data_IF_785155518130
#
_entry.id   IF_785155518130
#
_cell.length_a   1.000
_cell.length_b   1.000
_cell.length_c   1.000
_cell.angle_alpha   90.00
_cell.angle_beta   90.00
_cell.angle_gamma   90.00
#
_symmetry.space_group_name_H-M   'P 1'
#
loop_
_entity.id
_entity.type
_entity.pdbx_description
1 polymer ?
#
# COMPACT_ATOMS: atom_id res chain seq x y z
N UNK A 1 33.45 -61.18 -5.75
CA UNK A 1 33.11 -60.41 -6.60
C UNK A 1 31.02 -60.06 -5.79
N UNK A 2 30.59 -60.97 -5.06
CA UNK A 2 29.04 -60.11 -4.50
C UNK A 2 29.05 -59.25 -3.70
N UNK A 3 30.35 -58.99 -2.82
CA UNK A 3 30.15 -57.66 -1.66
C UNK A 3 30.71 -56.41 -2.66
N UNK A 4 30.78 -56.24 -3.61
CA UNK A 4 30.72 -54.52 -4.60
C UNK A 4 29.15 -54.46 -5.08
N UNK A 5 28.71 -55.18 -5.64
CA UNK A 5 27.29 -55.12 -5.52
C UNK A 5 26.45 -54.58 -4.40
N UNK A 6 26.54 -55.16 -3.44
CA UNK A 6 25.50 -54.71 -1.94
C UNK A 6 26.62 -53.13 -1.64
N UNK A 7 27.25 -52.66 -1.98
CA UNK A 7 27.88 -51.29 -1.44
C UNK A 7 27.29 -50.54 -2.71
N UNK A 8 26.89 -51.06 -3.64
CA UNK A 8 26.80 -49.78 -4.89
C UNK A 8 25.13 -50.38 -4.95
N UNK A 9 24.53 -50.87 -3.91
CA UNK A 9 22.75 -51.16 -4.02
C UNK A 9 22.59 -50.41 -2.51
N UNK A 10 23.22 -50.03 -1.68
CA UNK A 10 22.94 -49.63 -0.55
C UNK A 10 23.77 -47.87 -0.72
N UNK A 11 24.55 -47.51 -1.80
CA UNK A 11 24.68 -46.21 -2.07
C UNK A 11 23.78 -45.60 -2.70
N UNK A 12 22.85 -46.45 -3.85
CA UNK A 12 22.12 -45.74 -4.63
C UNK A 12 20.88 -46.01 -3.68
N UNK A 13 20.15 -46.45 -2.80
CA UNK A 13 19.23 -46.55 -2.17
C UNK A 13 19.49 -44.92 -0.70
N UNK A 14 20.56 -44.57 -0.95
CA UNK A 14 20.68 -43.25 0.36
C UNK A 14 20.57 -42.23 -0.32
N UNK A 15 20.53 -42.34 -1.54
CA UNK A 15 19.95 -40.96 -2.37
C UNK A 15 19.17 -41.03 -2.94
N UNK A 16 17.98 -41.85 -2.88
CA UNK A 16 16.58 -41.91 -2.88
C UNK A 16 15.74 -41.31 -1.89
N UNK A 17 16.34 -41.32 -0.90
CA UNK A 17 15.32 -40.52 0.84
C UNK A 17 15.81 -39.11 0.92
N UNK A 18 15.68 -38.67 -0.39
CA UNK A 18 15.18 -37.07 -0.08
C UNK A 18 14.10 -36.76 -0.41
N UNK A 19 12.92 -36.87 1.13
CA UNK A 19 11.86 -36.75 1.53
C UNK A 19 11.22 -35.38 0.16
N UNK A 20 10.20 -35.62 -0.58
CA UNK A 20 9.92 -34.84 -1.39
C UNK A 20 9.17 -33.42 -0.69
N UNK A 21 9.15 -33.31 0.45
CA UNK A 21 8.26 -32.66 1.40
C UNK A 21 9.39 -31.58 1.99
N UNK A 22 10.88 -32.10 2.28
CA UNK A 22 11.58 -31.63 2.78
C UNK A 22 12.51 -30.37 1.58
N UNK A 23 12.16 -29.26 1.09
CA UNK A 23 12.64 -28.03 0.10
C UNK A 23 14.11 -27.91 0.73
N UNK A 24 15.19 -27.95 0.32
CA UNK A 24 16.48 -27.52 0.65
C UNK A 24 16.07 -26.21 0.58
N UNK A 25 17.05 -25.76 1.77
CA UNK A 25 17.18 -23.80 1.95
C UNK A 25 17.56 -23.20 0.72
N UNK A 26 18.00 -23.84 0.00
CA UNK A 26 18.87 -23.19 -1.67
C UNK A 26 17.27 -23.24 -2.64
N UNK A 27 16.51 -24.06 -2.59
CA UNK A 27 14.94 -23.88 -3.17
C UNK A 27 14.34 -23.33 -2.67
N UNK A 28 14.15 -23.03 -1.40
CA UNK A 28 13.21 -21.82 -0.59
C UNK A 28 13.64 -20.62 -1.37
N UNK A 29 15.19 -20.32 -1.08
CA UNK A 29 15.62 -18.99 -1.63
C UNK A 29 15.48 -19.11 -3.00
N UNK A 30 15.40 -19.54 -3.64
CA UNK A 30 15.21 -19.26 -5.35
C UNK A 30 13.67 -19.13 -5.59
N UNK A 31 12.83 -19.65 -4.64
CA UNK A 31 11.07 -19.27 -4.93
C UNK A 31 11.44 -17.89 -4.10
N UNK A 32 11.50 -17.37 -3.14
CA UNK A 32 11.84 -15.78 -2.77
C UNK A 32 12.14 -15.01 -3.57
N UNK A 33 13.74 -15.61 -4.57
CA UNK A 33 14.44 -14.05 -5.11
C UNK A 33 12.84 -14.58 -6.51
N UNK A 34 12.32 -15.17 -7.13
CA UNK A 34 11.49 -15.40 -8.29
C UNK A 34 10.51 -14.60 -7.63
N UNK A 35 9.95 -14.56 -6.79
CA UNK A 35 8.66 -13.82 -5.89
C UNK A 35 8.73 -12.15 -6.10
N UNK A 36 10.01 -12.29 -5.60
CA UNK A 36 10.27 -10.68 -5.10
C UNK A 36 10.77 -10.16 -6.12
N UNK A 37 11.27 -10.73 -7.94
CA UNK A 37 11.58 -10.05 -8.84
C UNK A 37 9.83 -9.64 -9.17
N UNK A 38 9.06 -10.84 -9.17
CA UNK A 38 7.77 -10.55 -9.85
C UNK A 38 7.00 -9.25 -9.40
N UNK A 39 7.02 -9.41 -8.00
CA UNK A 39 6.50 -8.60 -7.64
C UNK A 39 7.24 -6.83 -7.73
N UNK A 40 8.50 -6.89 -7.68
CA UNK A 40 9.42 -5.66 -8.63
C UNK A 40 8.60 -5.28 -9.48
N UNK A 41 8.45 -6.16 -10.68
CA UNK A 41 8.21 -5.88 -12.14
C UNK A 41 6.62 -5.50 -12.12
N UNK A 42 5.80 -6.23 -11.09
CA UNK A 42 4.26 -5.75 -11.07
C UNK A 42 4.21 -4.40 -10.50
N UNK A 43 5.33 -4.08 -9.57
CA UNK A 43 5.05 -2.67 -9.14
C UNK A 43 5.51 -1.72 -10.20
N UNK A 44 6.62 -1.91 -10.84
CA UNK A 44 6.78 -0.60 -12.16
C UNK A 44 6.23 -0.81 -12.85
N UNK A 45 5.70 -1.96 -13.87
CA UNK A 45 4.70 -1.52 -14.62
C UNK A 45 3.47 -0.69 -13.96
N UNK A 46 2.83 -0.89 -12.89
CA UNK A 46 1.38 -0.07 -12.03
C UNK A 46 2.03 1.31 -11.89
N UNK A 47 3.41 1.22 -11.69
CA UNK A 47 4.27 3.07 -11.38
C UNK A 47 4.53 3.44 -12.93
N UNK A 48 4.55 3.14 -14.04
CA UNK A 48 4.07 3.89 -15.30
C UNK A 48 2.71 3.67 -15.86
N UNK A 49 1.78 3.21 -15.29
CA UNK A 49 0.53 3.30 -15.70
C UNK A 49 -0.17 4.58 -14.97
N UNK A 50 -0.01 4.48 -13.57
CA UNK A 50 0.16 5.70 -13.16
C UNK A 50 0.55 7.43 -13.12
N UNK A 51 1.68 7.02 -13.42
CA UNK A 51 2.67 8.23 -14.56
C UNK A 51 2.14 8.55 -15.72
N UNK A 52 1.74 7.63 -16.75
CA UNK A 52 0.39 8.04 -17.76
C UNK A 52 -0.76 8.80 -17.92
N UNK A 53 -1.48 8.25 -15.97
CA UNK A 53 -2.70 9.25 -15.78
C UNK A 53 -2.32 10.24 -15.28
N UNK A 54 -1.26 11.12 -15.38
CA UNK A 54 -1.18 11.83 -14.07
C UNK A 54 -2.53 12.97 -13.93
N UNK A 55 -3.07 13.28 -14.94
CA UNK A 55 -4.10 14.44 -14.46
C UNK A 55 -5.00 14.08 -13.82
N UNK A 56 -5.66 12.89 -14.16
CA UNK A 56 -6.92 11.90 -13.18
C UNK A 56 -5.91 11.90 -11.65
N UNK A 57 -5.01 11.43 -11.80
CA UNK A 57 -4.19 10.81 -10.55
C UNK A 57 -4.17 12.01 -9.36
N UNK A 58 -3.51 13.11 -9.86
CA UNK A 58 -3.42 14.56 -9.53
C UNK A 58 -4.97 15.02 -8.89
N UNK A 59 -5.64 15.16 -9.48
CA UNK A 59 -7.07 15.23 -9.30
C UNK A 59 -7.74 14.62 -8.55
N UNK A 60 -7.51 13.19 -8.12
CA UNK A 60 -8.46 12.75 -7.30
C UNK A 60 -7.58 12.97 -6.19
N UNK A 61 -6.18 13.12 -5.69
CA UNK A 61 -5.45 13.24 -4.84
C UNK A 61 -5.54 14.48 -4.43
N UNK A 62 -6.06 15.76 -5.16
CA UNK A 62 -6.03 17.08 -4.20
C UNK A 62 -7.63 17.04 -4.03
N UNK A 63 -8.55 16.59 -4.60
CA UNK A 63 -9.72 16.95 -4.32
C UNK A 63 -10.23 16.95 -2.30
N UNK A 64 -9.11 16.34 -1.47
CA UNK A 64 -9.77 16.73 0.20
C UNK A 64 -8.94 18.18 0.12
N UNK A 65 -8.32 19.01 -0.85
CA UNK A 65 -7.64 20.54 -0.52
C UNK A 65 -9.10 21.37 -0.83
N UNK A 66 -9.92 20.88 -2.06
CA UNK A 66 -11.05 21.48 -1.69
C UNK A 66 -11.91 21.90 -0.80
N UNK A 67 -12.88 22.98 -0.35
CA UNK A 67 -13.71 22.59 0.35
C UNK A 67 -15.08 22.21 0.04
N UNK A 68 -15.31 21.84 -1.26
CA UNK A 68 -16.52 21.36 -1.82
C UNK A 68 -16.16 19.28 -1.47
N UNK A 69 -14.99 19.14 -1.18
CA UNK A 69 -15.07 17.34 -0.93
C UNK A 69 -16.46 17.04 -0.25
N UNK A 70 -16.44 15.53 -1.11
CA UNK A 70 -17.38 14.75 -0.40
C UNK A 70 -18.04 14.61 1.54
N UNK A 71 -16.10 14.24 1.88
CA UNK A 71 -16.47 14.45 3.37
C UNK A 71 -17.12 15.69 4.46
N UNK A 72 -16.09 16.45 3.55
CA UNK A 72 -16.87 18.11 4.54
C UNK A 72 -18.35 18.27 3.98
N UNK A 73 -19.00 18.46 3.08
CA UNK A 73 -20.46 18.25 2.84
C UNK A 73 -21.44 16.92 3.92
N UNK A 74 -20.63 16.20 3.49
CA UNK A 74 -21.64 14.72 4.58
C UNK A 74 -21.59 15.08 6.28
N UNK A 75 -20.47 15.74 6.57
CA UNK A 75 -19.74 15.89 7.81
C UNK A 75 -20.97 17.21 8.59
N UNK A 76 -21.16 18.18 7.34
CA UNK A 76 -22.27 19.69 7.67
C UNK A 76 -23.52 18.93 7.55
N UNK A 77 -23.78 18.06 6.87
CA UNK A 77 -25.21 17.80 6.96
C UNK A 77 -25.12 16.67 7.96
N UNK A 78 -24.72 16.57 8.72
CA UNK A 78 -24.92 15.45 10.14
C UNK A 78 -24.81 16.11 11.19
N UNK A 79 -23.97 17.37 10.97
CA UNK A 79 -23.78 18.33 12.45
C UNK A 79 -24.82 18.92 12.64
N UNK A 80 -25.55 19.76 11.13
CA UNK A 80 -27.06 20.15 10.87
C UNK A 80 -28.47 19.25 11.57
N UNK A 81 -28.04 17.65 11.55
CA UNK A 81 -29.22 17.38 12.05
C UNK A 81 -28.90 17.33 13.99
N UNK A 82 -27.96 17.75 14.03
CA UNK A 82 -27.17 17.53 15.74
C UNK A 82 -27.94 18.69 16.43
N UNK A 83 -28.45 20.00 15.29
CA UNK A 83 -28.33 21.03 16.23
C UNK A 83 -27.27 22.25 15.83
N UNK A 84 -26.22 21.69 15.93
CA UNK A 84 -24.55 22.49 15.55
C UNK A 84 -24.57 22.88 14.63
N UNK A 85 -24.68 23.95 14.67
CA UNK A 85 -24.20 25.24 13.12
C UNK A 85 -23.14 25.17 13.44
N UNK A 86 -21.89 24.53 12.68
CA UNK A 86 -20.81 24.35 12.49
C UNK A 86 -20.52 24.87 11.03
N UNK A 87 -20.09 26.18 10.34
CA UNK A 87 -20.07 26.35 9.29
C UNK A 87 -18.28 26.24 9.00
N UNK A 88 -18.40 25.52 8.34
CA UNK A 88 -16.82 24.66 7.93
C UNK A 88 -16.58 26.14 6.81
N UNK A 89 -16.03 27.11 7.11
CA UNK A 89 -15.31 28.41 6.51
C UNK A 89 -14.37 27.86 5.25
N UNK A 90 -14.58 28.58 4.09
CA UNK A 90 -14.54 28.53 2.75
C UNK A 90 -12.59 28.25 2.82
N UNK A 91 -12.27 26.92 3.49
CA UNK A 91 -10.84 27.18 3.20
C UNK A 91 -10.70 26.55 1.57
N UNK A 92 -9.61 27.08 1.25
CA UNK A 92 -9.10 26.83 0.16
C UNK A 92 -7.49 26.75 0.48
N UNK A 93 -6.99 24.88 -0.15
CA UNK A 93 -5.79 25.09 0.43
C UNK A 93 -4.77 25.69 -0.81
N UNK A 94 -4.27 26.51 -1.05
CA UNK A 94 -3.23 27.42 -1.99
C UNK A 94 -2.20 26.46 -2.12
N UNK A 95 -1.84 25.56 -3.03
CA UNK A 95 -0.57 24.62 -2.81
C UNK A 95 0.14 25.54 -3.65
N UNK A 96 1.48 25.64 -3.73
CA UNK A 96 2.67 26.40 -3.53
C UNK A 96 3.75 25.18 -4.09
N UNK A 97 4.22 25.51 -5.26
CA UNK A 97 5.83 24.96 -5.85
C UNK A 97 7.02 25.96 -5.35
N UNK A 98 7.81 25.26 -4.39
CA UNK A 98 9.20 26.51 -3.76
C UNK A 98 10.30 26.09 -5.71
N UNK A 99 10.44 25.00 -5.97
CA UNK A 99 11.37 24.33 -6.59
C UNK A 99 10.95 24.13 -7.76
N UNK A 100 11.95 24.27 -9.00
CA UNK A 100 11.58 24.30 -10.56
C UNK A 100 11.37 22.61 -10.89
N UNK A 101 11.96 22.06 -10.11
CA UNK A 101 12.02 20.04 -10.46
C UNK A 101 10.81 20.28 -9.70
N UNK A 102 10.69 20.57 -8.89
CA UNK A 102 9.56 19.73 -7.82
C UNK A 102 7.96 19.09 -8.19
N UNK A 103 7.44 19.48 -8.88
CA UNK A 103 6.85 19.25 -9.81
C UNK A 103 6.67 17.67 -10.26
N UNK A 104 8.24 17.57 -11.07
CA UNK A 104 8.57 16.23 -11.43
C UNK A 104 8.59 15.03 -10.95
N UNK A 105 9.80 15.49 -9.71
CA UNK A 105 9.76 15.01 -8.41
C UNK A 105 8.56 14.14 -7.83
N UNK A 106 7.69 15.12 -7.76
CA UNK A 106 6.19 14.99 -6.73
C UNK A 106 5.66 13.90 -7.33
N UNK A 107 5.96 13.90 -8.61
CA UNK A 107 4.96 13.31 -9.97
C UNK A 107 5.37 11.72 -10.03
N UNK A 108 6.84 11.94 -9.94
CA UNK A 108 7.83 10.56 -10.35
C UNK A 108 7.50 9.78 -9.05
N UNK A 109 7.55 10.11 -7.63
CA UNK A 109 7.68 9.62 -6.14
C UNK A 109 6.05 9.54 -5.89
N UNK A 110 4.95 10.07 -6.39
CA UNK A 110 3.37 9.82 -6.27
C UNK A 110 3.44 8.63 -7.39
N UNK A 111 3.93 8.35 -8.54
CA UNK A 111 3.51 7.41 -9.42
C UNK A 111 3.79 6.08 -9.07
N UNK A 112 5.23 6.32 -8.02
CA UNK A 112 5.58 5.34 -7.46
C UNK A 112 5.13 4.27 -6.60
N UNK A 113 4.50 5.60 -5.33
CA UNK A 113 4.32 4.91 -4.26
C UNK A 113 2.11 4.49 -4.21
N UNK A 114 1.83 5.26 -5.69
CA UNK A 114 0.22 4.74 -5.69
C UNK A 114 0.64 3.37 -6.68
N UNK A 115 1.57 3.38 -7.44
CA UNK A 115 1.99 2.20 -8.13
C UNK A 115 2.17 0.73 -6.80
N UNK A 116 2.77 0.85 -5.77
CA UNK A 116 3.14 0.33 -4.76
C UNK A 116 1.55 0.27 -3.97
N UNK A 117 0.62 0.69 -3.81
CA UNK A 117 -0.22 0.94 -3.36
C UNK A 117 -1.45 -0.15 -4.11
N UNK A 118 -1.60 0.35 -5.43
CA UNK A 118 -2.29 -0.43 -6.17
C UNK A 118 -1.66 -1.72 -6.41
N UNK A 119 -0.64 -2.25 -6.29
CA UNK A 119 -0.07 -3.54 -6.53
C UNK A 119 0.01 -4.36 -4.89
N UNK A 120 -0.41 -3.41 -3.55
CA UNK A 120 -0.64 -4.10 -2.17
C UNK A 120 -1.51 -5.67 -2.52
N UNK A 121 -2.54 -5.61 -3.12
CA UNK A 121 -2.84 -6.76 -2.77
C UNK A 121 -2.56 -8.25 -3.69
N UNK A 122 -1.80 -7.50 -4.63
CA UNK A 122 -1.13 -8.82 -5.73
C UNK A 122 0.32 -8.97 -4.81
N UNK A 123 0.66 -8.34 -3.99
CA UNK A 123 1.85 -8.91 -3.33
C UNK A 123 1.68 -9.27 -1.97
N UNK A 124 0.44 -9.22 -1.01
CA UNK A 124 -0.40 -9.78 -0.16
C UNK A 124 -0.82 -11.37 -0.48
N UNK A 125 -1.11 -11.38 -2.14
CA UNK A 125 -1.30 -13.24 -2.26
C UNK A 125 -0.28 -13.41 -3.00
N UNK A 126 0.98 -13.28 -3.30
CA UNK A 126 1.90 -13.93 -3.66
C UNK A 126 2.62 -13.83 -1.76
N UNK A 127 3.26 -13.29 -1.28
CA UNK A 127 3.35 -13.56 0.44
C UNK A 127 2.16 -14.83 1.12
N UNK A 128 1.17 -15.03 1.18
CA UNK A 128 0.23 -15.77 1.72
C UNK A 128 0.43 -17.09 0.85
N UNK A 129 0.79 -17.10 -0.48
CA UNK A 129 1.27 -18.09 -1.54
C UNK A 129 2.46 -18.88 -1.36
N UNK A 130 3.39 -17.74 -1.14
CA UNK A 130 4.68 -18.17 -0.37
C UNK A 130 4.59 -19.24 1.02
N UNK A 131 3.87 -18.61 2.39
CA UNK A 131 3.68 -19.60 3.00
C UNK A 131 2.89 -20.31 3.51
N UNK A 132 2.05 -20.58 2.66
CA UNK A 132 0.73 -21.75 2.32
C UNK A 132 1.79 -22.80 2.32
N UNK A 133 3.04 -23.34 1.30
CA UNK A 133 2.85 -25.08 1.61
C UNK A 133 3.54 -24.78 3.36
N UNK A 134 4.18 -24.08 3.70
CA UNK A 134 4.43 -24.05 5.14
C UNK A 134 3.46 -24.28 6.04
N UNK A 135 2.17 -24.07 5.80
CA UNK A 135 1.00 -24.00 6.64
C UNK A 135 0.41 -25.52 6.81
N UNK A 136 -0.34 -26.21 7.35
CA UNK A 136 -0.68 -27.17 7.40
C UNK A 136 -1.87 -27.99 6.25
N UNK A 137 -1.97 -29.11 5.78
CA UNK A 137 -3.04 -29.03 4.52
C UNK A 137 -4.02 -29.09 4.70
N UNK A 138 -4.56 -29.07 5.85
CA UNK A 138 -6.06 -28.30 6.52
C UNK A 138 -6.16 -26.99 5.92
N UNK A 139 -5.05 -26.02 6.17
CA UNK A 139 -5.02 -24.82 5.90
C UNK A 139 -5.35 -24.27 4.38
N UNK A 140 -5.56 -25.11 3.60
CA UNK A 140 -5.28 -24.67 2.00
C UNK A 140 -6.45 -24.30 1.32
N UNK A 141 -7.32 -24.89 2.26
CA UNK A 141 -9.38 -24.71 1.92
C UNK A 141 -9.41 -23.29 2.08
N UNK A 142 -8.90 -23.17 3.42
CA UNK A 142 -9.30 -21.70 4.00
C UNK A 142 -8.40 -20.17 3.72
N UNK A 143 -7.32 -20.23 3.18
CA UNK A 143 -6.44 -19.70 2.59
C UNK A 143 -7.01 -18.66 1.84
N UNK A 144 -7.72 -18.78 0.80
CA UNK A 144 -8.53 -17.78 0.05
C UNK A 144 -9.42 -16.97 0.71
N UNK A 145 -10.06 -17.56 1.84
CA UNK A 145 -10.41 -16.94 2.25
C UNK A 145 -10.27 -15.59 3.68
N UNK A 146 -8.89 -16.00 3.74
CA UNK A 146 -7.73 -15.18 4.47
C UNK A 146 -7.30 -13.97 3.70
N UNK A 147 -7.20 -14.58 2.31
CA UNK A 147 -6.71 -13.26 1.62
C UNK A 147 -7.84 -12.27 1.27
N UNK A 148 -8.51 -12.72 0.86
CA UNK A 148 -9.95 -11.73 0.93
C UNK A 148 -10.26 -11.48 1.86
N UNK A 149 -9.84 -11.66 2.67
CA UNK A 149 -10.46 -10.71 4.23
C UNK A 149 -9.43 -9.52 4.46
N UNK A 150 -8.48 -9.77 4.44
CA UNK A 150 -6.97 -9.44 4.27
C UNK A 150 -7.03 -7.77 3.09
N UNK A 151 -7.91 -8.30 1.80
CA UNK A 151 -8.03 -7.64 1.18
C UNK A 151 -8.96 -6.45 1.43
N UNK A 152 -10.43 -6.68 1.61
CA UNK A 152 -11.23 -6.21 2.20
C UNK A 152 -10.72 -5.29 3.35
N UNK A 153 -9.97 -5.70 4.28
CA UNK A 153 -9.83 -4.99 4.97
C UNK A 153 -8.48 -4.05 5.05
N UNK A 154 -7.48 -4.00 3.58
CA UNK A 154 -7.05 -3.11 3.35
C UNK A 154 -7.36 -2.15 2.49
N UNK A 155 -8.51 -2.20 1.71
CA UNK A 155 -9.26 -1.21 1.27
C UNK A 155 -10.12 -0.21 2.37
N UNK A 156 -10.32 -1.22 2.72
CA UNK A 156 -11.34 -0.33 4.12
C UNK A 156 -10.71 0.76 4.76
N UNK A 157 -9.45 0.74 5.08
CA UNK A 157 -8.02 0.94 5.59
C UNK A 157 -7.48 2.35 4.99
N UNK A 158 -8.05 1.80 3.01
CA UNK A 158 -7.67 3.12 2.41
C UNK A 158 -8.67 4.08 2.45
N UNK A 159 -10.04 3.59 2.09
CA UNK A 159 -11.15 4.51 2.43
C UNK A 159 -11.27 5.16 3.37
N UNK A 160 -10.95 5.02 4.73
CA UNK A 160 -10.67 5.53 5.86
C UNK A 160 -9.88 6.91 5.93
N UNK A 161 -8.34 6.54 5.06
CA UNK A 161 -7.17 6.87 5.37
C UNK A 161 -7.79 8.53 4.32
N UNK A 162 -8.21 7.94 2.61
CA UNK A 162 -8.47 9.28 1.74
C UNK A 162 -10.14 10.09 2.56
N UNK A 163 -11.09 9.11 3.10
CA UNK A 163 -12.29 10.11 3.03
C UNK A 163 -12.08 10.52 4.32
N UNK A 164 -11.32 10.34 5.59
CA UNK A 164 -11.42 10.58 6.64
C UNK A 164 -10.21 11.59 6.92
N UNK A 165 -9.28 11.09 7.26
CA UNK A 165 -8.45 10.50 8.22
C UNK A 165 -7.13 12.16 7.24
N UNK A 166 -6.86 11.94 6.10
CA UNK A 166 -6.02 12.82 5.11
C UNK A 166 -6.13 14.31 5.09
N UNK A 167 -8.25 14.28 5.20
CA UNK A 167 -9.02 15.86 5.05
C UNK A 167 -8.87 16.90 6.20
N UNK A 168 -9.37 15.80 7.47
CA UNK A 168 -9.31 16.50 8.61
C UNK A 168 -7.02 16.91 9.13
N UNK A 169 -6.66 15.95 8.41
CA UNK A 169 -4.93 16.18 8.52
C UNK A 169 -4.80 17.46 8.12
N UNK A 170 -5.08 17.06 6.40
CA UNK A 170 -4.66 18.78 5.71
C UNK A 170 -5.29 19.71 6.15
N UNK A 171 -6.41 19.72 6.73
CA UNK A 171 -7.49 20.85 7.07
C UNK A 171 -6.78 21.89 8.68
N UNK A 172 -6.43 20.43 9.73
CA UNK A 172 -5.68 20.69 10.89
C UNK A 172 -4.40 21.22 10.54
N UNK A 173 -3.70 20.77 9.54
CA UNK A 173 -2.04 21.33 9.30
C UNK A 173 -2.14 22.56 8.54
N UNK A 174 -3.32 22.87 8.11
CA UNK A 174 -3.44 24.00 7.15
C UNK A 174 -3.89 25.30 7.96
N UNK A 175 -4.55 24.98 8.68
CA UNK A 175 -5.28 26.16 9.95
C UNK A 175 -4.23 26.33 11.26
N UNK A 176 -3.21 25.15 11.48
CA UNK A 176 -2.67 25.39 12.46
C UNK A 176 -1.29 26.20 12.28
N UNK A 177 -1.62 27.36 12.75
CA UNK A 177 -0.30 28.75 13.29
C UNK A 177 0.23 28.27 14.68
N UNK A 178 2.10 28.35 14.35
CA UNK A 178 2.07 28.37 15.96
C UNK A 178 2.23 30.22 16.44
N UNK A 179 2.51 31.34 15.70
CA UNK A 179 2.09 32.42 16.16
C UNK A 179 1.10 33.26 15.00
N UNK A 180 1.11 34.03 15.60
CA UNK A 180 0.13 35.05 14.03
C UNK A 180 0.78 35.90 13.39
N UNK A 181 2.74 35.98 13.24
CA UNK A 181 3.39 36.79 12.29
C UNK A 181 3.73 35.10 11.07
N UNK A 182 3.08 33.62 11.75
CA UNK A 182 3.86 32.54 10.50
C UNK A 182 2.77 32.51 9.66
N UNK A 183 2.30 32.72 8.89
CA UNK A 183 1.19 32.30 7.82
C UNK A 183 1.84 30.97 7.17
N UNK A 184 0.91 29.87 7.43
CA UNK A 184 0.98 28.60 6.90
C UNK A 184 1.07 28.20 5.38
N UNK A 185 2.22 28.09 4.51
CA UNK A 185 2.01 27.62 3.31
C UNK A 185 2.12 26.14 2.81
N UNK A 186 1.51 25.82 2.25
CA UNK A 186 1.80 24.17 2.11
C UNK A 186 1.98 24.16 0.43
N UNK A 187 3.13 23.95 0.96
CA UNK A 187 3.41 22.88 -0.82
C UNK A 187 2.93 21.83 -1.12
N UNK A 188 2.96 21.54 -2.81
CA UNK A 188 2.53 20.35 -3.44
C UNK A 188 3.25 18.99 -2.45
N UNK A 189 4.61 19.51 -2.61
CA UNK A 189 5.76 17.93 -1.78
C UNK A 189 5.22 18.00 -0.75
N UNK A 190 4.81 18.59 0.30
CA UNK A 190 4.56 18.39 1.93
C UNK A 190 3.06 17.30 1.72
N UNK A 191 2.23 18.30 1.06
CA UNK A 191 1.27 17.67 0.77
C UNK A 191 1.01 16.19 0.17
N UNK A 192 1.90 15.41 -0.40
CA UNK A 192 2.16 14.75 -1.53
C UNK A 192 2.65 13.90 -0.38
N UNK A 193 3.91 14.08 0.22
CA UNK A 193 4.43 13.69 1.21
C UNK A 193 3.86 12.82 2.37
N UNK A 194 2.66 13.56 2.69
CA UNK A 194 1.63 13.66 4.16
C UNK A 194 0.49 12.68 3.78
N UNK A 195 -0.07 12.65 2.62
CA UNK A 195 -0.75 11.75 1.82
C UNK A 195 -0.33 10.32 1.47
N UNK A 196 1.00 10.25 0.89
CA UNK A 196 1.68 9.12 1.10
C UNK A 196 2.07 8.14 1.89
N UNK A 197 2.31 8.95 2.88
CA UNK A 197 3.09 8.78 4.88
C UNK A 197 1.67 8.13 5.29
N UNK A 198 0.55 8.67 5.31
CA UNK A 198 -0.66 8.24 6.00
C UNK A 198 -1.09 7.16 5.35
N UNK A 199 -1.10 6.98 3.60
CA UNK A 199 -1.75 6.16 3.09
C UNK A 199 -0.63 4.92 3.37
N UNK A 200 0.23 4.94 3.25
CA UNK A 200 1.19 4.02 3.67
C UNK A 200 1.02 3.02 5.43
N UNK A 201 1.04 3.77 6.14
CA UNK A 201 0.76 3.39 7.90
C UNK A 201 -0.28 2.94 8.01
N UNK A 202 -1.68 3.63 7.04
CA UNK A 202 -2.73 3.03 7.42
C UNK A 202 -2.98 1.71 6.24
N UNK A 203 -2.52 1.39 5.58
CA UNK A 203 -2.30 0.23 4.52
C UNK A 203 -1.46 -0.50 5.57
N UNK A 204 -0.34 -0.21 6.32
CA UNK A 204 0.54 -1.06 6.95
C UNK A 204 -0.42 -1.90 8.66
N UNK A 205 -1.24 -0.33 9.23
CA UNK A 205 -2.29 -1.25 10.50
C UNK A 205 -2.98 -1.89 9.99
N UNK A 206 -3.84 -1.79 8.61
CA UNK A 206 -4.85 -2.47 8.69
C UNK A 206 -4.66 -3.92 8.08
N UNK A 207 -3.00 -4.16 7.53
CA UNK A 207 -2.53 -5.50 7.13
C UNK A 207 -1.95 -6.01 8.51
N UNK A 208 -1.86 -5.64 9.67
CA UNK A 208 -1.88 -6.52 10.52
C UNK A 208 -2.49 -6.69 11.72
#
# INVERSE_FOLDING_TARGET
>A
MQNQKSLQDQNQNQNNNSDPTMMTFSGHLEVLRQMLFRIVVVVFVSSILVFYFKDKTFEIILAPSDSNFVTYKTLESLLDKIDISFQFDNFEVTLITTELSSQFMTHFSTSLYLGLLITSPYILCERIRFVAPALYENGKKNSWILVTSMYFLFIIGMAINYFIIFPFSVRFLGTYSVASKVHSTITLDSYMDTFTSLSLVMGFIFLF
#
